data_IF_529766018732
#
_entry.id   IF_529766018732
#
_cell.length_a   1.000
_cell.length_b   1.000
_cell.length_c   1.000
_cell.angle_alpha   90.00
_cell.angle_beta   90.00
_cell.angle_gamma   90.00
#
_symmetry.space_group_name_H-M   'P 1'
#
loop_
_entity.id
_entity.type
_entity.pdbx_description
1 polymer ?
#
# COMPACT_ATOMS: atom_id res chain seq x y z
N UNK A 1 -14.19 27.29 2.63
CA UNK A 1 -14.86 26.90 2.76
C UNK A 1 -16.02 25.75 1.43
N UNK A 2 -16.22 26.43 0.86
CA UNK A 2 -16.89 25.79 0.25
C UNK A 2 -16.08 24.53 -1.28
N UNK A 3 -14.96 24.88 -1.79
CA UNK A 3 -13.71 24.59 -2.33
C UNK A 3 -13.42 22.89 -1.36
N UNK A 4 -13.12 23.04 0.16
CA UNK A 4 -12.84 21.74 0.85
C UNK A 4 -13.80 20.81 0.61
N UNK A 5 -14.81 21.36 0.67
CA UNK A 5 -16.34 20.39 0.71
C UNK A 5 -16.55 19.99 -0.08
N UNK A 6 -16.47 20.77 -1.69
CA UNK A 6 -16.32 19.82 -3.21
C UNK A 6 -14.76 19.21 -3.09
N UNK A 7 -13.77 19.19 -2.48
CA UNK A 7 -12.72 17.98 -2.57
C UNK A 7 -13.12 16.68 -1.58
N UNK A 8 -13.79 17.11 -0.70
CA UNK A 8 -13.89 15.89 0.43
C UNK A 8 -15.42 15.42 -0.64
N UNK A 9 -16.26 15.75 -0.98
CA UNK A 9 -16.90 14.89 -1.57
C UNK A 9 -17.13 14.15 -3.11
N UNK A 10 -15.75 15.08 -3.71
CA UNK A 10 -15.56 14.31 -4.86
C UNK A 10 -14.49 12.81 -4.59
N UNK A 11 -13.54 13.06 -3.06
CA UNK A 11 -13.16 11.82 -2.90
C UNK A 11 -13.65 10.86 -2.22
N UNK A 12 -14.68 11.19 -1.67
CA UNK A 12 -15.68 9.95 -1.19
C UNK A 12 -16.48 9.38 -2.51
N UNK A 13 -17.21 10.15 -3.47
CA UNK A 13 -17.67 9.37 -4.66
C UNK A 13 -17.20 8.55 -5.74
N UNK A 14 -15.42 9.13 -5.40
CA UNK A 14 -14.72 8.69 -7.04
C UNK A 14 -13.77 6.91 -6.40
N UNK A 15 -13.98 6.81 -4.86
CA UNK A 15 -12.68 5.72 -4.44
C UNK A 15 -13.22 4.48 -4.10
N UNK A 16 -13.40 3.40 -4.97
CA UNK A 16 -14.33 1.95 -4.92
C UNK A 16 -13.08 1.41 -3.27
N UNK A 17 -13.75 1.16 -2.02
CA UNK A 17 -12.80 1.39 -1.16
C UNK A 17 -11.95 0.25 -0.97
N UNK A 18 -12.00 -0.97 -2.18
CA UNK A 18 -10.94 -1.87 -2.36
C UNK A 18 -10.11 -1.98 -3.20
N UNK A 19 -10.33 -1.20 -4.38
CA UNK A 19 -9.36 -1.15 -5.50
C UNK A 19 -8.35 -0.16 -5.76
N UNK A 20 -8.55 0.53 -4.79
CA UNK A 20 -7.79 2.03 -4.58
C UNK A 20 -6.43 1.86 -4.07
N UNK A 21 -6.43 0.81 -2.69
CA UNK A 21 -4.82 0.61 -2.13
C UNK A 21 -4.36 -0.50 -3.20
N UNK A 22 -2.91 0.39 -3.22
CA UNK A 22 -1.76 -0.62 -4.17
C UNK A 22 -2.02 -0.85 -5.09
N UNK A 23 -3.21 -0.57 -5.93
CA UNK A 23 -3.48 -1.15 -7.07
C UNK A 23 -4.55 -2.38 -7.17
N UNK A 24 -5.01 -3.22 -6.08
CA UNK A 24 -5.24 -3.61 -5.73
C UNK A 24 -4.57 -5.02 -5.22
N UNK A 25 -3.45 -4.93 -4.56
CA UNK A 25 -2.60 -5.94 -3.85
C UNK A 25 -2.51 -5.91 -2.66
N UNK A 26 -2.75 -7.30 -2.32
CA UNK A 26 -2.98 -7.64 -0.74
C UNK A 26 -1.61 -8.23 -0.36
N UNK A 27 -1.55 -7.93 1.12
CA UNK A 27 -0.49 -8.44 1.70
C UNK A 27 -0.97 -10.12 2.08
N UNK A 28 0.50 -11.01 1.96
CA UNK A 28 0.02 -12.32 2.18
C UNK A 28 1.38 -12.92 2.59
N UNK A 29 1.23 -14.03 3.03
CA UNK A 29 2.24 -14.95 3.17
C UNK A 29 3.31 -15.97 2.39
N UNK A 30 2.86 -16.12 1.21
CA UNK A 30 3.27 -16.45 -0.22
C UNK A 30 3.97 -15.15 -1.02
N UNK A 31 4.82 -15.98 -1.67
CA UNK A 31 5.61 -15.17 -2.84
C UNK A 31 5.13 -16.28 -4.12
N UNK A 32 4.88 -15.76 -5.05
CA UNK A 32 4.66 -16.73 -6.58
C UNK A 32 6.13 -16.56 -7.19
N UNK A 33 6.66 -17.35 -7.90
CA UNK A 33 8.03 -17.42 -9.05
C UNK A 33 8.25 -18.04 -9.84
N UNK A 34 8.36 -17.50 -11.21
CA UNK A 34 8.61 -18.15 -12.34
C UNK A 34 10.13 -18.89 -11.77
N UNK A 35 9.90 -20.36 -12.66
CA UNK A 35 11.03 -21.35 -12.39
C UNK A 35 11.90 -21.11 -13.87
N UNK A 36 11.25 -21.50 -14.85
CA UNK A 36 12.04 -21.35 -16.12
C UNK A 36 10.77 -21.20 -17.19
N UNK A 37 11.37 -21.75 -18.24
CA UNK A 37 10.08 -22.27 -19.50
C UNK A 37 10.77 -23.92 -20.33
N UNK A 38 9.90 -24.29 -20.44
CA UNK A 38 10.62 -25.49 -20.75
C UNK A 38 9.88 -26.45 -22.55
N UNK A 39 10.53 -26.55 -23.20
CA UNK A 39 11.23 -26.31 -23.73
C UNK A 39 12.00 -24.82 -23.72
N UNK A 40 12.91 -24.44 -23.65
CA UNK A 40 13.16 -23.15 -23.62
C UNK A 40 12.86 -22.26 -24.63
N UNK A 41 12.11 -21.11 -24.82
CA UNK A 41 11.64 -20.32 -25.77
C UNK A 41 12.91 -19.49 -26.08
N UNK A 42 13.76 -18.76 -27.43
CA UNK A 42 14.78 -17.74 -27.17
C UNK A 42 14.35 -16.85 -27.49
N UNK A 43 14.63 -15.47 -26.63
CA UNK A 43 14.04 -14.12 -26.16
C UNK A 43 12.84 -14.20 -25.70
N UNK A 44 12.64 -15.12 -25.17
CA UNK A 44 11.69 -14.97 -24.49
C UNK A 44 11.47 -14.92 -22.58
N UNK A 45 11.30 -14.08 -22.10
CA UNK A 45 11.33 -13.58 -20.60
C UNK A 45 9.84 -14.06 -20.15
N UNK A 46 9.95 -14.34 -19.12
CA UNK A 46 8.93 -14.63 -17.73
C UNK A 46 9.22 -14.23 -16.30
N UNK A 47 8.19 -13.51 -15.93
CA UNK A 47 8.85 -12.99 -14.20
C UNK A 47 7.59 -13.02 -14.26
N UNK A 48 7.19 -13.00 -12.14
CA UNK A 48 6.72 -12.50 -11.25
C UNK A 48 6.72 -11.06 -11.31
N UNK A 49 5.50 -10.31 -11.26
CA UNK A 49 5.72 -8.94 -10.77
C UNK A 49 4.14 -8.51 -9.98
N UNK A 50 4.40 -7.47 -9.39
CA UNK A 50 3.38 -7.12 -8.43
C UNK A 50 3.21 -8.16 -7.11
N UNK A 51 4.87 -7.99 -6.67
CA UNK A 51 4.44 -9.18 -5.38
C UNK A 51 4.12 -10.98 -5.98
N UNK A 52 4.46 -11.04 -6.87
CA UNK A 52 3.68 -12.67 -6.78
C UNK A 52 2.53 -12.85 -7.64
N UNK A 53 1.86 -11.41 -7.51
CA UNK A 53 0.38 -12.09 -7.82
C UNK A 53 -0.07 -11.55 -8.90
N UNK A 54 0.94 -11.48 -10.06
CA UNK A 54 0.56 -11.27 -11.54
C UNK A 54 1.97 -11.69 -12.74
N UNK A 55 1.72 -12.23 -13.57
CA UNK A 55 2.70 -12.85 -14.13
C UNK A 55 3.14 -11.75 -15.37
N UNK A 56 4.22 -11.50 -15.94
CA UNK A 56 4.65 -10.60 -16.88
C UNK A 56 5.44 -11.24 -18.05
N UNK A 57 5.36 -11.82 -19.12
CA UNK A 57 5.93 -12.11 -20.02
C UNK A 57 6.11 -11.49 -20.99
N UNK A 58 7.41 -11.55 -21.78
CA UNK A 58 7.86 -10.61 -22.90
C UNK A 58 8.73 -11.61 -23.82
N UNK A 59 7.97 -11.37 -24.98
CA UNK A 59 8.75 -12.42 -26.41
C UNK A 59 9.45 -11.46 -27.01
N UNK A 60 10.88 -11.65 -26.83
CA UNK A 60 11.83 -10.74 -27.64
C UNK A 60 11.90 -12.07 -29.34
N UNK A 61 11.80 -12.79 -29.25
CA UNK A 61 12.26 -13.99 -29.89
C UNK A 61 11.01 -13.14 -31.62
N UNK A 62 11.55 -14.03 -32.37
CA UNK A 62 10.83 -13.43 -33.95
C UNK A 62 9.22 -13.90 -34.56
N UNK A 63 8.70 -15.34 -33.27
CA UNK A 63 7.72 -15.66 -33.14
C UNK A 63 6.50 -15.43 -32.61
N UNK A 64 4.97 -15.09 -32.57
CA UNK A 64 3.92 -14.86 -31.51
C UNK A 64 4.13 -16.39 -31.09
N UNK A 65 3.69 -15.93 -29.39
CA UNK A 65 3.22 -17.11 -28.75
C UNK A 65 1.86 -17.03 -28.41
N UNK A 66 1.33 -18.60 -27.93
CA UNK A 66 0.10 -18.43 -27.17
C UNK A 66 0.27 -18.82 -25.77
N UNK A 67 -0.41 -17.94 -24.78
CA UNK A 67 -0.71 -18.32 -23.64
C UNK A 67 -2.28 -18.94 -23.48
N UNK A 68 -2.07 -20.37 -22.69
CA UNK A 68 -3.36 -20.79 -22.41
C UNK A 68 -3.30 -22.17 -22.97
N UNK A 69 -2.89 -22.29 -23.80
CA UNK A 69 -2.47 -23.60 -25.05
C UNK A 69 -3.93 -23.84 -25.16
N UNK A 70 -3.44 -23.96 -27.52
CA UNK A 70 -4.31 -24.26 -28.13
C UNK A 70 -5.51 -25.03 -28.38
N UNK A 71 -5.70 -25.72 -26.85
CA UNK A 71 -6.86 -27.44 -26.46
C UNK A 71 -6.98 -27.36 -25.45
N UNK A 72 -7.28 -26.30 -24.13
CA UNK A 72 -7.84 -26.64 -22.82
C UNK A 72 -9.61 -26.03 -23.31
N UNK A 73 -9.94 -26.44 -24.23
CA UNK A 73 -11.89 -25.91 -24.05
C UNK A 73 -12.39 -26.70 -23.22
N UNK A 74 -11.65 -27.57 -22.04
CA UNK A 74 -12.57 -28.39 -21.57
C UNK A 74 -12.47 -28.28 -20.11
N UNK A 75 -12.85 -27.25 -19.21
CA UNK A 75 -13.86 -27.13 -18.34
C UNK A 75 -13.37 -27.84 -17.01
N UNK A 76 -12.59 -26.90 -16.48
CA UNK A 76 -13.36 -27.06 -14.58
C UNK A 76 -12.84 -25.00 -14.49
N UNK A 77 -14.33 -24.83 -14.29
CA UNK A 77 -14.78 -23.37 -13.13
C UNK A 77 -13.71 -22.47 -12.56
N UNK A 78 -12.48 -22.32 -13.32
CA UNK A 78 -11.31 -20.95 -13.25
C UNK A 78 -11.81 -19.73 -14.29
N UNK A 79 -12.42 -18.69 -14.15
CA UNK A 79 -12.25 -17.51 -14.76
C UNK A 79 -10.96 -17.06 -15.12
N UNK A 80 -10.04 -17.23 -16.20
CA UNK A 80 -9.14 -16.74 -15.86
C UNK A 80 -8.01 -17.27 -17.82
N UNK A 81 -8.12 -17.69 -18.43
CA UNK A 81 -7.52 -18.25 -19.55
C UNK A 81 -8.10 -17.45 -20.57
N UNK A 82 -8.15 -15.80 -20.62
CA UNK A 82 -8.11 -15.89 -22.51
C UNK A 82 -6.95 -16.46 -23.68
N UNK A 83 -7.43 -16.93 -24.49
CA UNK A 83 -6.40 -17.69 -25.39
C UNK A 83 -5.70 -15.90 -25.60
N UNK A 84 -4.68 -15.54 -25.37
CA UNK A 84 -4.05 -14.63 -25.66
C UNK A 84 -2.35 -14.53 -26.23
N UNK A 85 -2.20 -14.18 -27.50
CA UNK A 85 -1.10 -14.05 -28.76
C UNK A 85 -0.40 -13.19 -27.91
N UNK A 86 1.10 -13.59 -27.58
CA UNK A 86 2.18 -12.61 -27.91
C UNK A 86 2.72 -11.98 -28.51
N UNK A 87 2.19 -10.99 -29.25
CA UNK A 87 3.54 -10.61 -30.42
C UNK A 87 4.77 -10.55 -30.12
N UNK A 88 6.13 -10.86 -32.08
CA UNK A 88 7.29 -10.03 -31.30
C UNK A 88 7.30 -8.76 -30.60
N UNK A 89 7.80 -8.81 -29.69
CA UNK A 89 8.33 -7.45 -29.09
C UNK A 89 7.56 -6.88 -27.86
N UNK A 90 6.00 -7.37 -27.72
CA UNK A 90 4.85 -7.62 -27.00
C UNK A 90 5.53 -8.00 -25.33
N UNK A 91 4.98 -7.20 -24.99
CA UNK A 91 4.93 -7.64 -22.93
C UNK A 91 3.48 -7.55 -22.63
N UNK A 92 3.18 -8.85 -21.90
CA UNK A 92 1.61 -8.89 -21.89
C UNK A 92 2.26 -9.65 -20.09
N UNK A 93 0.62 -8.76 -19.73
CA UNK A 93 1.22 -9.08 -18.03
C UNK A 93 -0.82 -9.07 -17.61
N UNK A 94 -0.76 -10.50 -16.83
CA UNK A 94 -2.11 -10.99 -16.58
C UNK A 94 -1.77 -11.68 -15.08
N UNK A 95 -3.00 -12.09 -14.63
CA UNK A 95 -3.21 -12.65 -12.93
C UNK A 95 -4.26 -13.95 -13.73
N UNK A 96 -3.65 -15.46 -13.09
CA UNK A 96 -3.82 -16.75 -13.33
C UNK A 96 -3.87 -17.54 -11.90
N UNK A 97 -5.09 -18.14 -11.92
CA UNK A 97 -5.23 -18.42 -10.60
C UNK A 97 -4.20 -20.14 -10.28
N UNK A 98 -3.83 -20.71 -11.26
CA UNK A 98 -2.81 -21.31 -11.12
C UNK A 98 -1.66 -21.00 -10.29
N UNK A 99 -1.58 -19.97 -10.28
CA UNK A 99 -0.36 -19.53 -9.82
C UNK A 99 -0.06 -19.55 -8.22
N UNK A 100 -1.26 -19.55 -7.87
CA UNK A 100 -1.10 -19.86 -6.50
C UNK A 100 -0.97 -20.74 -5.57
N UNK A 101 -0.94 -22.49 -6.56
CA UNK A 101 -0.47 -23.58 -6.37
C UNK A 101 0.80 -24.05 -5.45
N UNK A 102 1.41 -24.80 -5.32
CA UNK A 102 2.45 -24.73 -4.46
C UNK A 102 3.77 -25.41 -5.48
N UNK A 103 3.62 -25.72 -6.69
CA UNK A 103 4.13 -25.75 -8.15
C UNK A 103 3.14 -25.48 -9.30
N UNK A 104 3.11 -25.15 -10.01
CA UNK A 104 2.22 -24.68 -11.33
C UNK A 104 2.90 -24.28 -13.01
N UNK A 105 1.86 -24.64 -13.45
CA UNK A 105 2.65 -24.45 -15.10
C UNK A 105 1.16 -23.82 -15.77
N UNK A 106 2.07 -23.03 -16.88
CA UNK A 106 0.92 -22.37 -17.52
C UNK A 106 1.85 -22.48 -18.92
N UNK A 107 0.55 -23.41 -20.19
CA UNK A 107 1.15 -23.39 -21.50
C UNK A 107 1.34 -22.11 -22.04
N UNK A 108 2.52 -22.34 -22.80
CA UNK A 108 2.91 -21.18 -24.25
C UNK A 108 3.65 -21.76 -25.20
N UNK A 109 2.45 -22.32 -26.07
CA UNK A 109 2.64 -22.72 -27.33
C UNK A 109 2.89 -24.02 -27.22
N UNK A 110 4.11 -24.43 -27.68
CA UNK A 110 5.06 -26.24 -27.28
C UNK A 110 5.88 -25.92 -25.89
N UNK A 111 5.80 -24.81 -25.17
CA UNK A 111 6.70 -24.96 -23.78
C UNK A 111 5.69 -24.80 -22.94
N UNK A 112 5.97 -24.63 -21.70
CA UNK A 112 5.73 -24.83 -20.71
C UNK A 112 6.15 -23.41 -19.83
N UNK A 113 5.67 -22.63 -19.58
CA UNK A 113 6.38 -22.03 -18.12
C UNK A 113 5.97 -22.61 -16.84
N UNK A 114 6.77 -22.73 -15.90
CA UNK A 114 7.19 -23.33 -14.84
C UNK A 114 7.04 -21.87 -13.75
N UNK A 115 6.29 -22.63 -12.49
CA UNK A 115 6.45 -21.90 -11.25
C UNK A 115 6.35 -22.36 -10.40
N UNK A 116 7.15 -22.23 -8.82
CA UNK A 116 6.03 -22.16 -7.56
C UNK A 116 6.13 -21.44 -6.58
N UNK A 117 4.99 -21.49 -5.53
CA UNK A 117 4.53 -20.71 -4.05
C UNK A 117 5.95 -20.85 -3.49
N UNK A 118 6.69 -19.69 -2.95
CA UNK A 118 7.28 -19.82 -1.44
C UNK A 118 6.39 -19.15 -0.73
N UNK A 119 6.51 -20.06 0.60
CA UNK A 119 5.68 -19.60 2.09
C UNK A 119 6.61 -18.78 2.83
N UNK A 120 6.56 -17.90 3.27
CA UNK A 120 7.58 -17.13 4.69
C UNK A 120 6.13 -16.75 5.42
N UNK A 121 6.52 -17.42 6.50
CA UNK A 121 5.79 -17.36 7.39
C UNK A 121 5.66 -15.45 8.01
N UNK A 122 4.76 -14.82 8.61
CA UNK A 122 4.41 -13.62 8.73
C UNK A 122 5.18 -13.41 10.01
N UNK A 123 5.72 -12.18 10.82
CA UNK A 123 6.11 -11.69 11.88
C UNK A 123 5.18 -12.20 13.19
N UNK A 124 5.66 -11.95 13.94
CA UNK A 124 4.69 -11.63 15.38
C UNK A 124 4.29 -10.72 15.87
N UNK A 125 2.58 -9.99 15.58
CA UNK A 125 1.94 -9.03 15.23
C UNK A 125 1.98 -8.38 16.91
N UNK A 126 2.44 -8.58 17.45
CA UNK A 126 2.88 -8.48 19.13
C UNK A 126 3.16 -6.96 19.09
N UNK A 127 4.65 -7.50 18.96
CA UNK A 127 5.96 -6.65 18.74
C UNK A 127 5.47 -5.51 17.95
N UNK A 128 4.96 -5.21 17.07
CA UNK A 128 4.34 -4.20 15.86
C UNK A 128 2.99 -3.51 16.54
N UNK A 129 2.41 -4.20 17.81
CA UNK A 129 1.68 -3.74 18.43
C UNK A 129 2.02 -2.96 19.60
N UNK A 130 2.59 -3.12 20.65
CA UNK A 130 4.16 -2.89 21.54
C UNK A 130 4.39 -1.72 20.99
N UNK A 131 5.34 -1.42 19.39
CA UNK A 131 6.18 -0.66 19.28
C UNK A 131 4.48 0.73 18.71
N UNK A 132 3.91 0.31 18.62
CA UNK A 132 2.54 1.42 18.25
C UNK A 132 2.13 1.85 19.32
N UNK A 133 2.18 0.89 20.35
CA UNK A 133 1.20 1.79 21.26
C UNK A 133 2.14 2.35 22.01
N UNK A 134 3.55 2.24 22.01
CA UNK A 134 4.55 3.57 22.81
C UNK A 134 4.81 4.30 21.51
N UNK A 135 4.50 4.45 20.50
CA UNK A 135 4.79 5.43 20.06
C UNK A 135 3.48 6.54 20.04
N UNK A 136 2.18 5.75 20.63
CA UNK A 136 1.19 6.38 21.47
C UNK A 136 0.91 7.02 22.17
N UNK A 137 1.96 6.30 23.08
CA UNK A 137 2.59 6.69 24.84
C UNK A 137 3.31 8.17 24.52
N UNK A 138 4.38 7.51 23.56
CA UNK A 138 5.29 9.01 23.30
C UNK A 138 4.65 9.91 22.34
N UNK A 139 4.12 9.64 21.37
CA UNK A 139 3.26 10.81 21.12
C UNK A 139 2.51 11.86 21.94
N UNK A 140 1.59 11.30 22.75
CA UNK A 140 0.87 11.80 23.89
C UNK A 140 1.67 13.16 25.45
N UNK A 141 2.54 12.07 25.56
CA UNK A 141 3.60 12.83 26.46
C UNK A 141 4.35 13.72 25.42
N UNK A 142 4.61 13.69 24.20
CA UNK A 142 5.63 14.74 23.72
C UNK A 142 4.41 15.89 23.43
N UNK A 143 3.08 15.96 23.27
CA UNK A 143 1.95 16.50 23.06
C UNK A 143 1.71 17.17 23.18
N UNK A 144 2.65 17.43 25.19
CA UNK A 144 2.44 18.37 26.21
C UNK A 144 3.17 19.79 25.67
N UNK A 145 3.67 19.55 24.83
CA UNK A 145 4.19 21.02 24.24
C UNK A 145 3.95 21.42 23.05
N UNK A 146 3.76 22.69 22.77
CA UNK A 146 2.94 22.75 21.19
C UNK A 146 3.92 22.72 20.44
N UNK A 147 5.46 22.86 20.66
CA UNK A 147 6.39 22.68 19.72
C UNK A 147 6.39 21.25 19.28
N UNK A 148 6.41 20.65 19.97
CA UNK A 148 6.37 18.76 19.88
C UNK A 148 5.74 18.22 18.82
N UNK A 149 4.11 19.08 19.20
CA UNK A 149 2.81 18.44 18.86
C UNK A 149 2.97 19.07 17.43
N UNK A 150 3.34 19.91 16.34
CA UNK A 150 3.82 20.57 15.23
C UNK A 150 4.52 19.38 14.78
N UNK A 151 5.60 19.38 15.61
CA UNK A 151 7.00 18.32 14.43
C UNK A 151 6.46 17.18 14.97
N UNK A 152 5.92 16.77 16.00
CA UNK A 152 4.99 14.96 15.62
C UNK A 152 4.48 15.01 14.32
N UNK A 153 3.22 16.03 14.13
CA UNK A 153 2.48 15.29 13.16
C UNK A 153 3.11 15.96 11.95
N UNK A 154 4.73 16.80 11.63
CA UNK A 154 5.02 16.65 10.62
C UNK A 154 6.06 15.44 10.05
N UNK A 155 6.47 14.69 11.27
CA UNK A 155 7.04 13.02 11.48
C UNK A 155 5.06 12.04 10.84
N UNK A 156 4.72 12.22 11.07
CA UNK A 156 3.75 11.34 11.34
C UNK A 156 3.30 11.51 10.04
N UNK A 157 2.94 12.51 9.49
CA UNK A 157 2.46 12.94 7.85
C UNK A 157 3.03 12.30 7.07
N UNK A 158 4.58 12.69 7.23
CA UNK A 158 6.03 12.24 6.46
C UNK A 158 5.71 10.93 6.46
N UNK A 159 5.92 10.05 7.82
CA UNK A 159 5.51 8.50 7.54
C UNK A 159 4.31 8.38 6.55
N UNK A 160 3.45 8.73 6.55
CA UNK A 160 2.33 8.12 5.83
C UNK A 160 2.08 8.54 4.66
N UNK A 161 2.68 9.79 4.59
CA UNK A 161 3.33 10.04 2.95
C UNK A 161 4.06 9.27 2.18
N UNK A 162 5.08 8.66 2.96
CA UNK A 162 6.22 7.73 2.79
C UNK A 162 5.44 6.27 2.01
N UNK A 163 4.91 5.77 3.02
CA UNK A 163 4.10 4.42 3.29
C UNK A 163 2.73 4.90 1.94
N UNK A 164 2.35 5.88 1.43
CA UNK A 164 1.86 5.65 0.29
C UNK A 164 2.37 6.58 -1.27
N UNK A 165 3.69 6.61 -0.96
CA UNK A 165 4.87 6.24 -2.21
C UNK A 165 5.03 5.02 -2.06
N UNK A 166 5.45 4.50 -1.40
CA UNK A 166 6.09 2.96 -1.62
C UNK A 166 5.11 2.27 -1.79
N UNK A 167 3.72 1.94 -1.83
CA UNK A 167 2.62 1.40 -2.04
C UNK A 167 2.23 1.15 -3.27
N UNK A 168 2.42 2.74 -3.64
CA UNK A 168 2.25 3.24 -5.41
C UNK A 168 3.55 2.50 -6.10
N UNK A 169 4.64 2.98 -5.57
CA UNK A 169 5.79 2.35 -6.57
C UNK A 169 5.87 1.13 -6.72
N UNK A 170 5.10 0.28 -5.94
CA UNK A 170 5.53 -1.40 -6.10
C UNK A 170 4.11 -1.74 -7.14
N UNK A 171 3.15 -0.90 -7.37
CA UNK A 171 2.60 -1.24 -8.74
C UNK A 171 3.01 -1.23 -10.14
N UNK A 172 3.20 -2.63 -11.20
CA UNK A 172 4.13 -2.47 -12.31
C UNK A 172 2.74 -1.90 -13.61
N UNK A 173 2.61 -1.27 -14.44
CA UNK A 173 2.20 -0.94 -15.11
C UNK A 173 0.85 0.16 -15.37
N UNK A 174 0.67 0.34 -14.57
CA UNK A 174 -0.45 1.60 -14.02
C UNK A 174 0.16 2.77 -14.07
N UNK A 175 -0.18 4.06 -13.98
CA UNK A 175 0.06 5.24 -13.91
C UNK A 175 0.24 5.94 -12.68
N UNK A 176 0.89 6.06 -12.27
CA UNK A 176 1.64 6.58 -10.81
C UNK A 176 0.68 7.16 -9.99
N UNK A 177 -0.35 8.65 -10.65
CA UNK A 177 -0.66 9.61 -10.08
C UNK A 177 -2.05 9.07 -9.05
N UNK A 178 -2.88 8.70 -10.24
CA UNK A 178 -4.20 8.08 -9.88
C UNK A 178 -3.94 6.98 -8.64
N UNK A 179 -2.87 5.73 -8.92
CA UNK A 179 -2.55 5.21 -8.18
C UNK A 179 -1.97 5.39 -6.32
N UNK A 180 -1.37 6.77 -6.33
CA UNK A 180 -0.99 8.02 -5.33
C UNK A 180 -2.18 8.36 -4.55
N UNK A 181 -3.18 8.94 -5.86
CA UNK A 181 -4.70 9.45 -4.78
C UNK A 181 -5.15 8.26 -3.84
N UNK A 182 -5.24 6.84 -4.88
CA UNK A 182 -5.96 5.77 -4.19
C UNK A 182 -5.49 5.43 -3.10
N UNK A 183 -3.89 5.30 -2.91
CA UNK A 183 -3.54 4.92 -1.74
C UNK A 183 -3.44 5.62 -0.61
N UNK A 184 -3.51 7.09 -0.86
CA UNK A 184 -3.36 7.90 0.28
C UNK A 184 -4.55 8.31 0.86
N UNK A 185 -5.98 7.77 0.19
CA UNK A 185 -6.83 8.22 0.97
C UNK A 185 -7.67 9.42 1.57
N UNK A 186 -7.60 9.32 2.80
CA UNK A 186 -8.33 10.53 3.89
C UNK A 186 -6.94 11.16 3.97
N UNK A 187 -5.83 10.57 4.09
CA UNK A 187 -4.91 11.32 4.10
C UNK A 187 -4.24 12.52 3.20
N UNK A 188 -5.33 12.50 1.80
CA UNK A 188 -5.10 13.84 1.04
C UNK A 188 -5.47 15.00 1.44
N UNK A 189 -6.22 14.80 2.67
CA UNK A 189 -6.97 15.74 3.41
C UNK A 189 -5.43 16.49 4.57
N UNK A 190 -5.33 15.74 5.36
CA UNK A 190 -4.52 15.42 6.36
C UNK A 190 -2.87 15.97 6.22
N UNK A 191 -2.59 16.34 4.59
CA UNK A 191 -0.84 16.41 4.25
C UNK A 191 -1.14 18.02 4.40
N UNK A 192 -2.50 18.81 3.71
CA UNK A 192 -2.75 20.43 3.37
C UNK A 192 -2.76 20.97 5.26
N UNK A 193 -3.77 20.06 6.18
CA UNK A 193 -3.52 20.27 6.86
C UNK A 193 -2.34 20.65 8.27
N UNK A 194 -1.19 19.20 7.61
CA UNK A 194 -0.21 19.45 8.25
C UNK A 194 0.62 20.81 8.24
N UNK A 195 0.34 21.28 6.96
CA UNK A 195 1.12 23.01 7.13
C UNK A 195 0.28 24.01 7.72
N UNK A 196 -0.80 23.97 7.88
CA UNK A 196 -1.59 24.71 8.51
C UNK A 196 -1.25 24.16 9.47
N UNK A 197 -0.83 23.29 10.74
CA UNK A 197 -0.56 23.02 11.92
C UNK A 197 0.48 23.91 12.34
N UNK A 198 1.84 23.75 11.48
CA UNK A 198 3.21 23.96 11.39
C UNK A 198 3.30 25.44 11.50
N UNK A 199 2.59 25.88 10.58
CA UNK A 199 2.27 27.29 10.34
C UNK A 199 1.16 28.11 11.69
N UNK A 200 0.58 27.42 12.09
CA UNK A 200 -0.24 28.06 13.38
C UNK A 200 0.66 27.89 14.50
N UNK A 201 1.76 26.55 14.95
CA UNK A 201 3.22 26.64 15.50
C UNK A 201 3.88 27.81 15.53
N UNK A 202 4.10 28.12 14.34
CA UNK A 202 5.05 29.29 14.11
C UNK A 202 5.08 30.48 14.44
N UNK A 203 3.60 30.51 14.26
CA UNK A 203 2.57 32.18 14.62
C UNK A 203 2.42 31.93 16.32
N UNK A 204 2.84 30.88 16.91
CA UNK A 204 2.26 30.48 18.32
C UNK A 204 0.65 30.81 18.47
N UNK A 205 -0.25 29.91 17.54
CA UNK A 205 -1.32 30.36 17.23
C UNK A 205 -1.97 28.85 18.63
N UNK A 206 -3.31 29.13 19.10
CA UNK A 206 -3.44 28.17 19.89
C UNK A 206 -4.28 27.07 19.08
N UNK A 207 -4.59 27.16 17.99
CA UNK A 207 -5.13 26.04 16.54
C UNK A 207 -4.12 24.97 16.80
N UNK A 208 -2.99 25.41 16.42
CA UNK A 208 -2.13 24.01 16.56
C UNK A 208 -2.38 23.09 17.02
N UNK A 209 -3.02 23.03 18.34
CA UNK A 209 -3.53 21.72 19.42
C UNK A 209 -4.20 20.78 18.92
N UNK A 210 -5.84 21.53 17.88
CA UNK A 210 -6.83 21.30 17.26
C UNK A 210 -6.48 20.84 16.22
N UNK A 211 -5.59 21.82 15.53
CA UNK A 211 -5.18 20.96 14.16
C UNK A 211 -4.29 19.49 14.36
N UNK A 212 -3.59 19.74 14.86
CA UNK A 212 -2.68 18.31 15.07
C UNK A 212 -3.33 17.30 15.90
N UNK A 213 -4.75 17.44 16.54
CA UNK A 213 -5.34 16.68 17.29
C UNK A 213 -6.33 15.65 15.37
N UNK A 214 -6.96 16.63 15.05
CA UNK A 214 -7.84 16.24 13.77
C UNK A 214 -6.55 15.49 12.81
N UNK A 215 -5.56 16.16 12.49
CA UNK A 215 -4.64 15.42 11.51
C UNK A 215 -4.26 13.85 12.05
N UNK A 216 -3.87 14.06 13.32
CA UNK A 216 -3.68 12.65 13.93
C UNK A 216 -4.97 11.53 13.68
N UNK A 217 -5.98 12.02 14.07
CA UNK A 217 -7.17 11.26 14.01
C UNK A 217 -7.36 10.84 12.58
N UNK A 218 -7.59 11.60 11.49
CA UNK A 218 -7.20 11.41 10.56
C UNK A 218 -6.42 10.31 10.01
N UNK A 219 -5.08 10.49 9.94
CA UNK A 219 -4.11 9.69 9.88
C UNK A 219 -4.03 7.95 10.36
N UNK A 220 -4.85 7.90 11.78
CA UNK A 220 -5.09 7.12 12.07
C UNK A 220 -6.08 6.41 11.58
N UNK A 221 -7.50 6.87 10.93
CA UNK A 221 -8.29 6.67 9.94
C UNK A 221 -7.67 5.81 8.70
N UNK A 222 -6.56 6.49 8.11
CA UNK A 222 -5.90 6.34 7.11
C UNK A 222 -5.26 5.06 6.88
N UNK A 223 -4.42 4.74 8.29
CA UNK A 223 -3.65 3.74 7.95
C UNK A 223 -4.37 2.63 8.20
N UNK A 224 -5.68 2.34 9.30
CA UNK A 224 -6.45 1.29 9.49
C UNK A 224 -6.69 0.35 8.76
N UNK A 225 -6.63 0.48 7.30
CA UNK A 225 -6.53 -0.42 6.10
C UNK A 225 -5.25 -1.19 5.83
N UNK A 226 -4.33 -0.85 6.24
CA UNK A 226 -2.94 -1.70 6.90
C UNK A 226 -2.18 -2.22 7.76
N UNK A 227 -3.36 -2.20 8.48
CA UNK A 227 -2.53 -3.35 9.93
C UNK A 227 -2.89 -4.39 9.43
N UNK A 228 -2.96 -5.02 8.08
CA UNK A 228 -2.27 -6.15 8.17
C UNK A 228 -0.62 -6.28 7.50
N UNK A 229 -0.25 -5.14 7.50
CA UNK A 229 1.05 -5.16 7.54
C UNK A 229 1.96 -5.70 8.73
N UNK A 230 1.30 -5.48 9.79
CA UNK A 230 2.21 -6.62 11.06
C UNK A 230 2.07 -7.64 11.19
N UNK A 231 1.48 -8.95 10.27
CA UNK A 231 1.13 -10.08 10.07
C UNK A 231 1.16 -10.77 9.03
N UNK A 232 1.21 -10.12 8.05
CA UNK A 232 2.21 -10.80 7.07
C UNK A 232 3.81 -10.90 6.30
N UNK A 233 3.77 -11.52 5.70
CA UNK A 233 5.82 -11.25 5.41
C UNK A 233 5.37 -10.67 4.14
N UNK A 234 4.83 -10.79 3.17
CA UNK A 234 5.32 -10.00 1.98
C UNK A 234 3.86 -8.75 1.85
N UNK A 235 4.19 -7.59 1.80
CA UNK A 235 3.59 -6.17 2.05
C UNK A 235 3.80 -5.70 0.47
N UNK A 236 2.71 -5.02 0.10
CA UNK A 236 2.78 -4.39 -1.10
C UNK A 236 3.18 -3.26 -1.27
N UNK A 237 4.31 -3.02 -0.90
CA UNK A 237 5.56 -1.60 -1.03
C UNK A 237 6.95 -1.92 -0.98
N UNK A 238 7.04 -1.04 -2.16
CA UNK A 238 8.38 -0.56 -2.78
C UNK A 238 9.54 -0.21 -1.57
N UNK A 239 10.35 -1.24 -0.58
CA UNK A 239 11.22 -1.27 0.08
C UNK A 239 11.40 -2.35 0.89
N UNK A 240 11.93 -2.39 2.04
CA UNK A 240 11.83 -3.52 3.03
C UNK A 240 10.72 -3.63 3.97
N UNK A 241 9.96 -4.55 4.43
CA UNK A 241 8.67 -5.06 4.81
C UNK A 241 8.91 -4.23 6.01
N UNK A 242 9.60 -4.14 7.33
CA UNK A 242 10.08 -3.86 8.40
C UNK A 242 9.97 -2.14 8.18
N UNK A 243 10.03 -1.52 7.15
CA UNK A 243 10.06 -0.05 6.97
C UNK A 243 8.60 0.40 6.87
N UNK A 244 7.88 -0.25 5.88
CA UNK A 244 6.70 -0.15 5.83
C UNK A 244 5.71 -0.30 7.24
N UNK A 245 6.05 -1.69 7.91
CA UNK A 245 5.15 -2.23 9.44
C UNK A 245 5.67 -0.75 10.40
N UNK A 246 7.04 -0.09 10.60
CA UNK A 246 7.19 0.83 11.44
C UNK A 246 6.48 2.44 10.54
N UNK A 247 6.38 2.39 9.57
CA UNK A 247 5.86 3.73 9.11
C UNK A 247 4.23 3.36 9.12
N UNK A 248 3.68 2.16 9.11
CA UNK A 248 2.39 1.90 9.70
C UNK A 248 1.84 1.94 11.44
N UNK A 249 3.06 1.62 11.74
CA UNK A 249 3.10 2.09 13.34
C UNK A 249 3.30 3.28 13.52
N UNK A 250 3.96 4.40 12.99
CA UNK A 250 4.13 5.36 13.18
C UNK A 250 2.69 6.50 13.06
N UNK A 251 1.90 5.83 12.03
CA UNK A 251 0.88 6.19 11.41
C UNK A 251 -0.39 6.58 12.36
N UNK A 252 -0.52 5.02 13.10
CA UNK A 252 -1.30 4.47 13.74
C UNK A 252 -1.20 4.91 15.10
N UNK A 253 0.06 4.82 15.50
CA UNK A 253 0.28 4.86 17.06
C UNK A 253 0.67 6.41 17.10
N UNK A 254 1.71 7.23 16.26
CA UNK A 254 1.70 8.70 16.08
C UNK A 254 0.40 9.13 16.10
N UNK A 255 -0.36 8.83 15.38
CA UNK A 255 -1.43 9.52 15.44
C UNK A 255 -2.61 9.77 15.67
N UNK A 256 -2.50 8.43 16.87
CA UNK A 256 -3.27 8.24 18.12
C UNK A 256 -2.99 9.33 19.41
N UNK A 257 -1.84 9.21 19.89
CA UNK A 257 -0.57 10.02 20.57
C UNK A 257 -1.18 11.55 20.10
N UNK A 258 -1.09 12.05 18.51
CA UNK A 258 -0.97 13.15 18.72
C UNK A 258 -2.59 13.80 18.93
N UNK A 259 -3.44 13.16 18.33
CA UNK A 259 -4.88 13.15 18.79
C UNK A 259 -5.27 13.78 20.31
N UNK A 260 -4.63 12.66 21.19
CA UNK A 260 -4.79 12.30 22.18
C UNK A 260 -3.88 13.56 23.65
N UNK A 261 -3.05 14.07 22.89
CA UNK A 261 -2.18 14.66 23.23
C UNK A 261 -2.60 16.43 22.90
N UNK A 262 -3.21 16.56 21.54
CA UNK A 262 -3.63 17.61 20.94
C UNK A 262 -4.81 18.06 22.04
N UNK A 263 -6.02 16.91 22.21
CA UNK A 263 -6.96 16.88 23.38
C UNK A 263 -6.76 17.45 24.40
N UNK A 264 -5.72 16.70 25.04
CA UNK A 264 -5.32 16.85 26.87
C UNK A 264 -4.90 18.24 26.75
N UNK A 265 -3.72 18.79 25.91
CA UNK A 265 -3.13 20.30 25.64
C UNK A 265 -4.21 21.32 26.02
N UNK A 266 -5.58 21.48 24.68
CA UNK A 266 -6.69 22.28 24.33
C UNK A 266 -7.31 22.26 25.90
N UNK A 267 -7.24 21.09 26.41
CA UNK A 267 -8.14 20.96 27.95
C UNK A 267 -7.63 21.92 29.03
N UNK A 268 -5.89 21.52 29.04
CA UNK A 268 -5.14 22.55 29.88
C UNK A 268 -5.58 23.79 29.72
N UNK A 269 -4.97 24.23 28.65
CA UNK A 269 -4.76 25.56 28.70
C UNK A 269 -6.31 26.25 27.94
N UNK A 270 -7.22 25.80 28.53
CA UNK A 270 -8.54 26.50 28.34
C UNK A 270 -8.78 27.50 29.15
N UNK A 271 -9.77 28.03 29.01
CA UNK A 271 -10.01 29.55 29.82
C UNK A 271 -10.72 28.86 31.17
N UNK A 272 -9.78 29.28 31.79
CA UNK A 272 -10.63 29.46 33.32
C UNK A 272 -11.95 30.12 33.74
N UNK A 273 -13.11 30.05 33.67
CA UNK A 273 -13.86 30.99 33.99
C UNK A 273 -13.99 31.16 35.41
#
# INVERSE_FOLDING_TARGET
MRALLLTVVLLIATAGPAQAHAGGLTPQDHLSRVTGIDPPLPGVTATMVNHGTQLEIRNGGGTPIAVGGAGDRVGVGGAGLTDHVIAPGETYRFRDERTTAPRWEIPLGTSVLEGRVDVTPGPNPLWWLLITLALAVGGYLLGRRRELLALGVVVVTAGHVWHAVGSTLVVTGQSFVPLLLGASGVGLVAWPLTVVAVVAAVRRRPATAFVAAVVGAMLVVAGIPDFDSFRFSQLPFAGPADVDRLLVALTLGGGLGLAAGGFDYLRRTGPTT
#
